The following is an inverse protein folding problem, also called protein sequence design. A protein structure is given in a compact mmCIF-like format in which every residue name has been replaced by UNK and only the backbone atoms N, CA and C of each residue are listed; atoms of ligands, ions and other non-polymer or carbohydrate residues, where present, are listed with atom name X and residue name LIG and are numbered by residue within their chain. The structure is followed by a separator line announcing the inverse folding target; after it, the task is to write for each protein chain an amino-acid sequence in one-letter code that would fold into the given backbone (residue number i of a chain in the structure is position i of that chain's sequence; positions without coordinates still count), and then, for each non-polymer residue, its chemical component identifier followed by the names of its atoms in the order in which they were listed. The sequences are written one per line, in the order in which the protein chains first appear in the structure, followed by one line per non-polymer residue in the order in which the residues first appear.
data_IF_796894763533
#
_entry.id   IF_796894763533
#
_cell.length_a   1.000
_cell.length_b   1.000
_cell.length_c   1.000
_cell.angle_alpha   90.00
_cell.angle_beta   90.00
_cell.angle_gamma   90.00
#
_symmetry.space_group_name_H-M   'P 1'
#
loop_
_entity.id
_entity.type
_entity.pdbx_description
1 polymer ?
#
# COMPACT_ATOMS: atom_id res chain seq x y z
N UNK A 1 -11.45 -12.93 6.13
CA UNK A 1 -11.51 -12.43 4.84
C UNK A 1 -12.81 -12.26 4.27
N UNK A 2 -13.37 -13.64 3.87
CA UNK A 2 -15.15 -13.89 3.35
C UNK A 2 -15.61 -13.56 4.43
N UNK A 3 -15.90 -13.58 5.47
CA UNK A 3 -16.64 -12.85 6.25
C UNK A 3 -16.84 -11.74 6.60
N UNK A 4 -15.69 -10.53 6.30
CA UNK A 4 -15.41 -9.33 6.44
C UNK A 4 -15.47 -8.85 5.08
N UNK A 5 -15.68 -9.64 4.18
CA UNK A 5 -16.17 -8.91 2.25
C UNK A 5 -17.64 -9.19 2.38
N UNK A 6 -18.41 -10.37 2.88
CA UNK A 6 -19.26 -10.90 2.71
C UNK A 6 -20.98 -10.27 3.52
N UNK A 7 -20.20 -10.26 4.89
CA UNK A 7 -21.47 -9.88 6.21
C UNK A 7 -21.11 -9.27 6.68
N UNK A 8 -20.03 -7.98 6.38
CA UNK A 8 -20.00 -7.37 7.52
C UNK A 8 -20.05 -5.53 6.41
N UNK A 9 -20.51 -5.75 5.06
CA UNK A 9 -20.61 -4.61 4.34
C UNK A 9 -19.84 -4.37 3.88
N UNK A 10 -18.33 -4.49 4.28
CA UNK A 10 -17.65 -3.89 3.45
C UNK A 10 -16.94 -3.80 2.23
N UNK A 11 -16.79 -2.18 1.71
CA UNK A 11 -16.65 -2.17 0.46
C UNK A 11 -15.00 -2.33 -0.21
N UNK A 12 -14.31 -2.70 0.49
CA UNK A 12 -13.37 -3.72 0.11
C UNK A 12 -13.03 -3.96 -1.34
N UNK A 13 -13.95 -4.54 -1.45
CA UNK A 13 -13.83 -5.87 -2.88
C UNK A 13 -14.06 -4.39 -4.21
N UNK A 14 -14.63 -3.71 -3.93
CA UNK A 14 -14.95 -2.51 -5.02
C UNK A 14 -13.60 -1.68 -5.12
N UNK A 15 -13.08 -1.32 -3.98
CA UNK A 15 -11.67 -0.68 -3.96
C UNK A 15 -10.75 -1.73 -4.53
N UNK A 16 -10.91 -3.04 -4.46
CA UNK A 16 -9.36 -4.29 -4.93
C UNK A 16 -10.09 -4.25 -6.56
N UNK A 17 -11.05 -4.46 -6.73
CA UNK A 17 -11.68 -4.29 -8.23
C UNK A 17 -11.02 -2.98 -9.02
N UNK A 18 -11.59 -2.03 -8.48
CA UNK A 18 -11.07 -0.75 -8.81
C UNK A 18 -9.54 -0.69 -9.31
N UNK A 19 -8.16 -1.28 -8.38
CA UNK A 19 -7.15 -1.02 -8.25
C UNK A 19 -6.70 -1.98 -9.64
N UNK A 20 -7.40 -3.09 -9.68
CA UNK A 20 -7.02 -4.46 -10.44
C UNK A 20 -7.25 -4.14 -11.96
N UNK A 21 -8.79 -3.39 -11.95
CA UNK A 21 -8.69 -2.60 -13.15
C UNK A 21 -8.32 -1.52 -13.49
N UNK A 22 -7.42 -0.51 -13.14
CA UNK A 22 -6.92 0.66 -13.43
C UNK A 22 -5.24 0.31 -13.91
N UNK A 23 -4.96 -0.68 -12.83
CA UNK A 23 -3.30 -1.85 -13.43
C UNK A 23 -3.41 -2.15 -14.56
N UNK A 24 -4.55 -2.67 -14.93
CA UNK A 24 -4.88 -3.96 -16.52
C UNK A 24 -4.70 -2.52 -17.07
N UNK A 25 -5.48 -1.58 -16.76
CA UNK A 25 -6.40 -0.51 -18.19
C UNK A 25 -4.59 0.07 -18.17
N UNK A 26 -3.78 0.37 -17.84
CA UNK A 26 -2.11 1.31 -17.42
C UNK A 26 -0.92 0.46 -18.40
N UNK A 27 -0.95 -0.97 -18.02
CA UNK A 27 -0.91 -2.11 -18.56
C UNK A 27 -1.39 -2.18 -19.99
N UNK A 28 -2.59 -1.87 -20.64
CA UNK A 28 -2.78 -1.72 -21.79
C UNK A 28 -2.43 -0.06 -22.43
N UNK A 29 -2.22 0.80 -21.78
CA UNK A 29 -1.43 2.07 -22.12
C UNK A 29 -3.30 3.06 -22.34
N UNK A 30 -4.31 2.72 -21.57
CA UNK A 30 -5.25 3.55 -21.31
C UNK A 30 -4.86 4.35 -20.27
N UNK A 31 -3.68 5.18 -20.12
CA UNK A 31 -3.50 6.02 -18.92
C UNK A 31 -4.74 6.77 -18.13
N UNK A 32 -5.51 7.53 -19.28
CA UNK A 32 -6.64 8.14 -18.66
C UNK A 32 -8.07 7.56 -17.95
N UNK A 33 -8.36 6.31 -18.37
CA UNK A 33 -9.28 5.45 -18.10
C UNK A 33 -8.33 4.48 -16.79
N UNK A 34 -7.37 4.37 -17.00
CA UNK A 34 -6.67 4.02 -16.05
C UNK A 34 -6.97 4.81 -14.05
N UNK A 35 -6.23 5.80 -14.43
CA UNK A 35 -6.58 6.75 -13.59
C UNK A 35 -7.84 7.23 -12.66
N UNK A 36 -9.17 7.69 -14.27
CA UNK A 36 -10.60 7.59 -13.44
C UNK A 36 -10.94 6.81 -12.89
N UNK A 37 -10.32 5.18 -13.54
CA UNK A 37 -11.15 4.12 -12.46
C UNK A 37 -10.53 4.41 -10.72
N UNK A 38 -9.15 4.27 -11.10
CA UNK A 38 -8.45 4.32 -9.71
C UNK A 38 -8.99 5.92 -8.72
N UNK A 39 -9.60 6.83 -9.60
CA UNK A 39 -10.46 7.94 -9.58
C UNK A 39 -11.57 7.28 -8.38
N UNK A 40 -12.54 6.80 -9.19
CA UNK A 40 -13.66 6.16 -8.67
C UNK A 40 -13.59 4.67 -7.74
N UNK A 41 -12.62 4.70 -7.53
CA UNK A 41 -11.88 3.69 -6.49
C UNK A 41 -11.68 4.27 -4.91
N UNK A 42 -10.82 5.39 -5.54
CA UNK A 42 -10.41 6.48 -3.77
C UNK A 42 -11.64 7.52 -3.56
N UNK A 43 -12.91 7.32 -4.04
CA UNK A 43 -14.27 7.75 -3.45
C UNK A 43 -14.83 7.11 -3.03
N UNK A 44 -14.44 5.62 -2.93
CA UNK A 44 -14.84 4.05 -1.82
C UNK A 44 -14.19 4.00 -0.70
N UNK A 45 -12.80 4.18 -1.58
CA UNK A 45 -11.74 4.29 -0.36
C UNK A 45 -10.45 4.63 -0.51
N UNK A 46 -9.84 5.99 0.64
CA UNK A 46 -8.59 6.18 0.05
C UNK A 46 -7.37 5.70 -0.52
N UNK A 47 -7.08 4.92 -0.27
CA UNK A 47 -6.13 3.78 -0.37
C UNK A 47 -5.79 3.25 -2.11
N UNK A 48 -6.73 3.40 -2.65
CA UNK A 48 -6.24 3.21 -3.90
C UNK A 48 -5.81 4.52 -4.53
N UNK A 49 -5.58 5.57 -3.94
CA UNK A 49 -5.25 7.33 -4.63
C UNK A 49 -3.40 7.00 -4.36
N UNK A 50 -3.14 6.01 -3.70
CA UNK A 50 -1.64 6.04 -2.95
C UNK A 50 -0.98 5.32 -4.47
N UNK A 51 -1.53 4.70 -5.44
CA UNK A 51 -0.99 4.18 -6.87
C UNK A 51 -1.15 5.15 -8.22
N UNK A 52 -1.54 6.10 -7.43
CA UNK A 52 -1.32 7.52 -8.65
C UNK A 52 -0.10 8.07 -9.09
N UNK A 53 0.76 7.67 -8.69
CA UNK A 53 2.10 8.43 -8.62
C UNK A 53 2.93 7.32 -9.60
N UNK A 54 2.47 5.85 -9.22
CA UNK A 54 3.03 4.95 -10.20
C UNK A 54 2.21 4.62 -11.71
N UNK A 55 1.14 5.50 -11.83
CA UNK A 55 0.52 5.39 -12.85
C UNK A 55 0.60 6.30 -13.78
N UNK A 56 1.44 7.52 -12.58
CA UNK A 56 1.78 8.91 -13.88
C UNK A 56 2.98 8.81 -14.25
N UNK A 57 3.75 7.61 -13.83
CA UNK A 57 5.48 7.39 -14.31
C UNK A 57 5.24 7.76 -15.56
N UNK A 58 5.61 9.13 -16.19
CA UNK A 58 6.07 9.32 -17.64
C UNK A 58 5.11 9.99 -18.51
N UNK A 59 4.18 10.13 -17.63
CA UNK A 59 2.79 10.30 -18.82
C UNK A 59 2.34 12.39 -18.69
N UNK A 60 3.15 13.06 -17.81
CA UNK A 60 3.20 14.10 -17.77
C UNK A 60 1.24 14.75 -17.28
N UNK A 61 0.97 15.89 -17.11
CA UNK A 61 0.21 16.18 -15.87
C UNK A 61 -1.57 15.66 -16.60
N UNK A 62 -1.56 15.42 -17.78
CA UNK A 62 -3.15 15.24 -18.04
C UNK A 62 -3.76 14.03 -17.51
N UNK A 63 -3.36 13.09 -16.93
CA UNK A 63 -4.00 11.74 -16.43
C UNK A 63 -3.96 12.27 -15.14
N UNK A 64 -3.24 13.14 -14.34
CA UNK A 64 -3.95 13.71 -12.91
C UNK A 64 -4.58 14.57 -13.20
N UNK A 65 -5.22 15.36 -14.22
CA UNK A 65 -6.63 16.12 -14.24
C UNK A 65 -7.77 15.53 -14.13
N UNK A 66 -7.18 14.23 -15.33
CA UNK A 66 -8.64 13.05 -15.32
C UNK A 66 -8.83 12.55 -14.04
N UNK A 67 -7.97 12.41 -12.92
CA UNK A 67 -8.03 11.70 -11.24
C UNK A 67 -9.07 12.33 -10.35
N UNK A 68 -8.24 13.81 -10.45
CA UNK A 68 -8.68 15.38 -10.10
C UNK A 68 -10.06 15.61 -9.92
N UNK A 69 -10.58 15.56 -11.51
CA UNK A 69 -11.77 15.80 -12.16
C UNK A 69 -12.93 14.01 -11.40
N UNK A 70 -12.51 13.14 -11.57
CA UNK A 70 -13.07 12.43 -11.30
C UNK A 70 -13.32 12.40 -9.87
N UNK A 71 -12.81 12.76 -9.01
CA UNK A 71 -12.68 12.97 -7.90
C UNK A 71 -13.74 14.01 -6.61
N UNK A 72 -13.11 15.62 -7.83
CA UNK A 72 -14.04 16.60 -7.77
C UNK A 72 -15.52 16.02 -7.93
N UNK A 73 -15.53 15.72 -9.19
CA UNK A 73 -16.95 15.27 -9.89
C UNK A 73 -17.96 14.47 -8.61
N UNK A 74 -17.46 13.50 -7.92
CA UNK A 74 -17.74 12.32 -6.81
C UNK A 74 -18.03 13.57 -5.94
N UNK A 75 -17.16 14.57 -5.60
CA UNK A 75 -17.58 15.33 -4.12
C UNK A 75 -18.48 15.82 -3.96
N UNK A 76 -18.54 16.46 -5.72
CA UNK A 76 -19.48 17.97 -6.16
C UNK A 76 -21.00 18.09 -5.50
N UNK A 77 -21.79 16.74 -5.06
CA UNK A 77 -23.28 17.10 -4.55
C UNK A 77 -22.70 17.06 -2.97
N UNK A 78 -21.83 17.24 -2.53
CA UNK A 78 -21.25 17.69 -1.32
C UNK A 78 -20.93 18.20 -1.00
N UNK A 79 -20.68 19.46 -1.99
CA UNK A 79 -19.84 20.92 -1.61
C UNK A 79 -20.24 21.85 -0.99
N UNK A 80 -21.77 21.60 -0.51
CA UNK A 80 -22.05 22.66 0.55
C UNK A 80 -22.04 22.28 2.20
N UNK A 81 -20.87 20.58 1.88
CA UNK A 81 -20.71 20.61 3.86
C UNK A 81 -19.61 21.09 3.55
N UNK A 82 -18.59 21.95 2.74
CA UNK A 82 -17.37 22.07 3.02
C UNK A 82 -16.27 21.37 3.47
N UNK A 83 -15.37 21.23 4.24
CA UNK A 83 -14.62 20.24 4.47
C UNK A 83 -15.02 18.84 5.99
N UNK A 84 -16.43 19.21 6.16
CA UNK A 84 -17.45 18.38 6.64
C UNK A 84 -17.36 17.12 6.08
N UNK A 85 -17.06 17.43 4.36
CA UNK A 85 -17.69 16.33 3.36
C UNK A 85 -16.10 14.89 3.44
N UNK A 86 -15.28 15.50 4.04
CA UNK A 86 -13.83 14.46 4.55
C UNK A 86 -13.96 13.53 5.70
N UNK A 87 -15.56 14.10 6.92
CA UNK A 87 -15.74 13.57 7.34
C UNK A 87 -15.26 12.83 8.46
N UNK A 88 -14.82 11.07 8.62
CA UNK A 88 -13.95 10.66 9.82
C UNK A 88 -12.68 10.55 9.71
N UNK A 89 -12.11 10.93 8.53
CA UNK A 89 -10.59 10.82 8.54
C UNK A 89 -9.36 11.64 9.63
N UNK A 90 -9.72 12.38 9.82
CA UNK A 90 -9.25 13.45 11.00
C UNK A 90 -9.16 12.68 12.45
N UNK A 91 -10.27 11.80 12.35
CA UNK A 91 -10.67 10.72 13.81
C UNK A 91 -9.93 9.42 13.62
N UNK A 92 -9.72 8.83 12.49
CA UNK A 92 -9.31 8.00 12.13
C UNK A 92 -7.60 7.74 11.71
N UNK A 93 -7.44 8.97 11.90
CA UNK A 93 -5.60 9.43 12.12
C UNK A 93 -5.12 9.48 13.48
N UNK A 94 -6.07 10.39 14.22
CA UNK A 94 -5.88 10.41 15.69
C UNK A 94 -6.30 9.80 16.64
N UNK A 95 -7.75 9.60 16.75
CA UNK A 95 -8.17 8.30 17.48
C UNK A 95 -8.39 7.19 18.10
N UNK A 96 -8.60 6.57 16.16
CA UNK A 96 -8.81 4.93 15.96
C UNK A 96 -7.24 4.20 16.40
N UNK A 97 -7.61 3.43 17.40
CA UNK A 97 -6.48 2.56 18.01
C UNK A 97 -6.85 1.10 17.61
N UNK A 98 -6.15 0.27 16.65
CA UNK A 98 -6.58 -1.20 16.65
C UNK A 98 -5.01 -1.78 16.02
N UNK A 99 -4.49 -2.27 16.30
CA UNK A 99 -3.43 -3.19 15.87
C UNK A 99 -2.50 -2.06 14.96
N UNK A 100 -1.59 -1.33 15.57
CA UNK A 100 -1.24 -0.05 15.35
C UNK A 100 0.09 -0.30 14.10
N UNK A 101 0.00 0.17 13.15
CA UNK A 101 1.57 -0.29 12.23
C UNK A 101 2.76 -0.17 12.63
N UNK A 102 3.59 -0.38 11.98
CA UNK A 102 5.30 -0.25 12.39
C UNK A 102 6.08 0.78 12.84
N UNK A 103 5.32 2.18 12.09
CA UNK A 103 5.66 3.55 12.07
C UNK A 103 5.15 3.48 13.63
N UNK A 104 3.77 3.52 14.14
CA UNK A 104 3.46 3.96 15.15
C UNK A 104 3.69 2.84 16.38
N UNK A 105 3.61 1.90 15.82
CA UNK A 105 4.54 1.09 17.17
C UNK A 105 5.77 1.45 17.92
N UNK A 106 6.67 2.27 16.71
CA UNK A 106 8.28 2.37 17.48
C UNK A 106 7.78 3.78 17.84
N UNK A 107 6.74 5.12 17.53
CA UNK A 107 6.69 6.06 17.52
C UNK A 107 5.47 6.70 17.46
N UNK A 108 4.76 6.45 18.61
CA UNK A 108 3.12 7.04 18.54
C UNK A 108 2.95 8.55 18.65
N UNK A 109 2.81 8.82 16.97
CA UNK A 109 2.80 10.43 16.61
C UNK A 109 2.17 9.70 15.55
N UNK A 110 0.72 10.23 15.43
CA UNK A 110 -0.35 10.40 13.86
C UNK A 110 0.18 11.38 13.04
N UNK A 111 1.38 12.46 13.35
CA UNK A 111 2.11 13.59 12.28
C UNK A 111 3.44 12.42 11.56
N UNK A 112 3.64 11.87 12.48
CA UNK A 112 4.87 10.76 11.75
C UNK A 112 5.08 9.77 11.34
N UNK A 113 3.50 9.23 11.25
CA UNK A 113 3.11 7.98 11.04
C UNK A 113 2.60 8.71 9.38
N UNK A 114 1.87 9.60 9.46
CA UNK A 114 1.04 10.44 7.80
C UNK A 114 2.64 10.56 7.14
N UNK A 115 3.37 11.54 7.60
CA UNK A 115 4.77 11.66 7.00
C UNK A 115 5.23 10.30 6.03
N UNK A 116 5.66 9.42 7.29
CA UNK A 116 6.35 8.28 6.76
C UNK A 116 5.43 7.75 5.69
N UNK A 117 3.97 7.17 5.89
CA UNK A 117 3.52 7.15 4.61
C UNK A 117 3.21 8.16 3.25
N UNK A 118 3.36 9.11 2.99
CA UNK A 118 3.71 10.53 2.64
C UNK A 118 4.85 10.22 1.62
N UNK A 119 5.63 9.87 2.61
CA UNK A 119 7.75 9.99 2.20
C UNK A 119 7.53 8.36 1.37
N UNK A 120 6.65 7.34 1.43
CA UNK A 120 7.00 5.74 0.98
C UNK A 120 6.11 6.03 -0.54
N UNK A 121 5.09 6.53 -0.31
CA UNK A 121 4.25 7.11 -1.74
C UNK A 121 5.17 7.82 -2.37
N UNK A 122 5.42 8.72 -2.44
CA UNK A 122 6.62 9.09 -3.30
C UNK A 122 7.64 8.50 -3.81
N UNK A 123 8.44 7.83 -2.16
CA UNK A 123 9.81 7.62 -2.69
C UNK A 123 9.60 6.29 -3.47
N UNK A 124 8.58 5.51 -3.20
CA UNK A 124 8.78 4.08 -4.38
C UNK A 124 8.41 4.11 -5.27
N UNK A 125 7.54 5.21 -6.47
CA UNK A 125 7.96 5.31 -7.57
C UNK A 125 9.07 5.80 -8.17
N UNK A 126 10.23 6.35 -7.43
CA UNK A 126 11.27 6.68 -7.45
C UNK A 126 12.26 5.97 -7.45
N UNK A 127 12.18 4.53 -6.49
CA UNK A 127 13.57 3.93 -6.04
C UNK A 127 13.22 2.64 -6.67
N UNK A 128 12.12 2.40 -7.35
CA UNK A 128 11.84 1.09 -7.55
C UNK A 128 11.82 1.10 -9.32
N UNK A 129 12.41 1.98 -9.87
CA UNK A 129 12.78 2.49 -11.41
C UNK A 129 13.42 1.13 -11.60
N UNK A 130 12.91 0.32 -12.87
CA UNK A 130 13.58 -0.65 -13.53
C UNK A 130 12.44 -1.84 -12.87
N UNK A 131 12.29 -1.82 -11.75
CA UNK A 131 11.50 -3.15 -11.11
C UNK A 131 10.00 -3.63 -11.96
N UNK A 132 9.82 -4.50 -12.47
CA UNK A 132 8.59 -4.68 -13.08
C UNK A 132 7.23 -4.27 -12.30
N UNK A 133 6.67 -3.63 -12.84
CA UNK A 133 5.05 -3.05 -12.63
C UNK A 133 4.44 -3.83 -11.34
N UNK A 134 4.34 -4.93 -11.21
CA UNK A 134 3.94 -5.54 -10.36
C UNK A 134 4.68 -5.77 -9.29
N UNK A 135 5.54 -5.70 -9.22
CA UNK A 135 6.52 -6.04 -8.09
C UNK A 135 6.50 -4.26 -6.97
N UNK A 136 6.46 -3.22 -7.93
CA UNK A 136 6.34 -1.62 -7.37
C UNK A 136 5.05 -1.55 -6.93
N UNK A 137 3.93 -2.31 -7.30
CA UNK A 137 2.84 -2.25 -6.88
C UNK A 137 2.89 -2.97 -5.49
N UNK A 138 3.34 -3.86 -5.48
CA UNK A 138 2.89 -4.98 -4.01
C UNK A 138 4.08 -4.24 -2.68
N UNK A 139 5.40 -3.74 -3.67
CA UNK A 139 6.32 -2.66 -2.00
C UNK A 139 5.38 -1.50 -2.26
N UNK A 140 4.76 -0.57 -2.95
CA UNK A 140 4.03 0.57 -2.44
C UNK A 140 2.89 -0.02 -1.37
N UNK A 141 1.91 -0.92 -1.60
CA UNK A 141 0.95 -1.57 -1.01
C UNK A 141 1.37 -2.03 0.29
N UNK A 142 2.11 -3.04 0.12
CA UNK A 142 2.93 -3.76 1.45
C UNK A 142 3.45 -2.64 2.14
N UNK A 143 4.05 -2.02 2.05
CA UNK A 143 4.72 -0.62 2.57
C UNK A 143 3.96 0.26 3.43
N UNK A 144 2.60 0.48 2.60
CA UNK A 144 1.65 1.47 3.27
C UNK A 144 1.21 0.55 4.17
N UNK A 145 0.38 -0.29 3.81
CA UNK A 145 -0.08 -1.68 5.02
C UNK A 145 0.72 -1.80 6.60
N UNK A 146 2.49 -2.00 6.01
CA UNK A 146 3.14 -2.44 7.29
C UNK A 146 3.36 -0.39 8.21
N UNK A 147 3.18 0.45 7.50
CA UNK A 147 3.45 1.58 7.92
C UNK A 147 2.04 2.48 8.32
N UNK A 148 0.90 1.74 8.12
CA UNK A 148 -0.23 2.02 8.44
C UNK A 148 -0.46 2.85 9.98
N UNK A 149 -1.59 3.78 10.53
CA UNK A 149 -1.44 3.81 11.61
C UNK A 149 -2.62 2.89 12.67
N UNK A 150 -2.96 2.42 11.73
CA UNK A 150 -3.36 0.75 12.39
C UNK A 150 -3.39 0.24 11.22
N UNK A 151 -3.84 -1.47 11.30
CA UNK A 151 -3.45 -2.01 10.32
C UNK A 151 -4.73 -3.65 10.65
N UNK A 152 -5.72 -3.37 9.81
CA UNK A 152 -6.96 -4.21 9.73
C UNK A 152 -6.73 -5.42 8.97
N UNK A 153 -6.97 -6.96 9.63
CA UNK A 153 -6.82 -7.84 8.62
C UNK A 153 -7.14 -7.42 7.42
N UNK A 154 -8.68 -6.95 6.82
CA UNK A 154 -8.73 -6.78 5.78
C UNK A 154 -8.05 -5.70 4.67
N UNK A 155 -7.27 -5.09 5.39
CA UNK A 155 -6.21 -4.13 4.41
C UNK A 155 -5.72 -5.01 3.85
N UNK A 156 -5.48 -6.13 3.84
CA UNK A 156 -3.93 -7.06 2.84
C UNK A 156 -4.60 -7.20 1.50
N UNK A 157 -6.29 -7.10 1.51
CA UNK A 157 -7.26 -7.49 0.18
C UNK A 157 -6.45 -7.34 -1.03
N UNK A 158 -6.12 -6.06 -0.91
CA UNK A 158 -5.06 -5.01 -2.24
C UNK A 158 -3.94 -6.04 -2.74
N UNK A 159 -3.63 -6.41 -2.02
CA UNK A 159 -2.22 -7.24 -2.32
C UNK A 159 -2.43 -8.77 -2.87
N UNK A 160 -3.43 -9.42 -2.74
CA UNK A 160 -3.83 -10.75 -2.91
C UNK A 160 -3.76 -11.05 -4.53
N UNK A 161 -4.85 -9.94 -5.29
CA UNK A 161 -4.50 -10.22 -7.22
C UNK A 161 -3.19 -10.26 -7.67
N UNK A 162 -2.42 -9.24 -6.94
CA UNK A 162 -0.70 -8.75 -7.06
C UNK A 162 0.02 -9.90 -7.20
N UNK A 163 0.21 -10.88 -6.13
CA UNK A 163 0.39 -11.87 -5.27
C UNK A 163 0.45 -13.60 -5.93
N UNK A 164 -1.15 -13.42 -6.74
CA UNK A 164 -1.14 -14.44 -7.64
C UNK A 164 -0.19 -14.29 -8.97
N UNK A 165 -0.16 -12.76 -9.61
CA UNK A 165 0.83 -12.90 -10.71
C UNK A 165 2.30 -12.93 -10.03
N UNK A 166 2.86 -12.07 -9.36
CA UNK A 166 3.79 -12.62 -8.58
C UNK A 166 4.07 -12.40 -7.26
N UNK A 167 4.14 -14.49 -6.76
CA UNK A 167 3.99 -14.65 -5.53
C UNK A 167 5.16 -14.53 -4.65
N UNK A 168 4.94 -13.97 -3.39
CA UNK A 168 5.71 -13.79 -2.58
C UNK A 168 5.80 -14.45 -0.97
N UNK A 169 6.49 -15.59 -0.36
CA UNK A 169 6.37 -16.53 0.67
C UNK A 169 5.53 -15.69 2.02
N UNK A 170 6.64 -14.82 1.75
CA UNK A 170 6.46 -13.73 2.70
C UNK A 170 5.29 -12.53 3.23
N UNK A 171 4.61 -12.57 2.34
CA UNK A 171 3.83 -11.51 2.20
C UNK A 171 2.40 -11.91 2.19
N UNK A 172 2.59 -13.50 1.40
CA UNK A 172 1.27 -14.90 1.32
C UNK A 172 1.34 -14.89 2.98
N UNK A 173 1.83 -15.56 3.92
CA UNK A 173 2.19 -15.59 5.05
C UNK A 173 1.72 -14.58 5.61
N UNK A 174 2.05 -13.51 5.30
CA UNK A 174 1.62 -11.86 6.51
C UNK A 174 -0.14 -11.62 5.86
N UNK A 175 -0.88 -12.43 4.47
CA UNK A 175 -2.04 -12.30 4.38
C UNK A 175 -2.92 -13.02 5.07
N UNK A 176 -1.89 -14.30 5.75
CA UNK A 176 -2.75 -15.25 6.63
C UNK A 176 -2.32 -14.99 8.18
N UNK A 177 -1.19 -14.42 8.48
CA UNK A 177 -1.48 -14.31 10.23
C UNK A 177 -1.10 -12.41 10.33
N UNK A 178 -2.14 -11.28 9.83
CA UNK A 178 -2.88 -10.36 10.11
C UNK A 178 -3.82 -10.77 11.04
N UNK A 179 -4.76 -11.72 10.90
CA UNK A 179 -5.99 -11.79 11.19
C UNK A 179 -5.37 -12.53 12.95
N UNK A 180 -3.83 -12.59 13.35
CA UNK A 180 -3.65 -12.95 14.54
C UNK A 180 -4.22 -11.36 15.51
N UNK A 181 -4.18 -10.13 15.18
CA UNK A 181 -4.69 -9.03 15.33
C UNK A 181 -6.15 -8.91 16.02
N UNK A 182 -6.94 -9.73 15.81
CA UNK A 182 -7.86 -10.34 16.12
C UNK A 182 -8.10 -10.76 17.71
N UNK A 183 -7.20 -11.12 17.71
CA UNK A 183 -6.81 -11.65 19.48
C UNK A 183 -6.88 -10.66 20.69
N UNK A 184 -6.78 -9.19 20.21
CA UNK A 184 -7.17 -8.05 20.74
C UNK A 184 -8.82 -7.85 21.37
N UNK A 185 -9.72 -8.57 20.60
CA UNK A 185 -10.79 -9.11 21.38
C UNK A 185 -11.15 -10.12 22.14
N UNK A 186 -9.81 -10.99 22.53
CA UNK A 186 -10.12 -12.18 23.17
C UNK A 186 -10.03 -12.11 25.02
N UNK A 187 -9.82 -10.61 25.45
CA UNK A 187 -9.66 -10.27 26.75
C UNK A 187 -9.62 -8.71 27.00
N UNK A 188 -9.81 -8.63 28.38
CA UNK A 188 -9.82 -7.14 29.11
C UNK A 188 -8.44 -6.88 29.96
N UNK A 189 -7.50 -5.61 29.49
CA UNK A 189 -8.11 -4.73 28.45
C UNK A 189 -7.70 -5.27 26.91
N UNK A 190 -8.46 -4.59 26.25
CA UNK A 190 -8.49 -4.73 24.54
C UNK A 190 -6.88 -4.36 24.14
N UNK A 191 -6.07 -5.82 24.38
CA UNK A 191 -4.40 -5.46 24.03
C UNK A 191 -4.60 -6.28 22.82
N UNK A 192 -3.75 -6.80 22.18
CA UNK A 192 -2.73 -7.93 21.11
C UNK A 192 -1.77 -7.96 22.10
N UNK A 193 -1.79 -9.24 22.31
CA UNK A 193 -1.04 -9.90 23.34
C UNK A 193 0.61 -10.10 22.12
N UNK A 194 1.61 -9.62 23.08
CA UNK A 194 3.19 -10.10 22.09
C UNK A 194 3.36 -10.97 21.00
N UNK A 195 3.09 -12.27 21.81
CA UNK A 195 3.11 -13.72 20.80
C UNK A 195 2.23 -13.52 19.26
N UNK A 196 1.22 -12.92 19.63
CA UNK A 196 0.26 -12.45 18.67
C UNK A 196 0.72 -11.64 17.20
N UNK A 197 0.88 -10.73 18.05
CA UNK A 197 1.95 -9.71 16.93
C UNK A 197 3.25 -10.47 16.35
N UNK A 198 3.76 -10.59 17.48
CA UNK A 198 5.21 -12.16 16.66
C UNK A 198 4.43 -12.78 15.59
N UNK A 199 3.86 -13.21 15.59
CA UNK A 199 3.34 -14.54 15.28
C UNK A 199 2.10 -13.56 13.77
N UNK A 200 2.04 -12.52 13.89
CA UNK A 200 1.75 -11.60 13.13
C UNK A 200 2.64 -11.32 11.65
N UNK A 201 3.77 -10.69 12.59
CA UNK A 201 4.69 -10.09 11.23
C UNK A 201 5.92 -11.13 10.62
N UNK A 202 6.03 -12.58 11.54
CA UNK A 202 7.08 -13.66 11.42
C UNK A 202 7.64 -13.73 9.98
N UNK A 203 6.22 -13.82 8.95
CA UNK A 203 6.32 -13.93 7.42
C UNK A 203 6.90 -13.00 7.09
N UNK A 204 7.03 -11.30 7.30
CA UNK A 204 7.93 -10.27 6.73
C UNK A 204 9.13 -10.25 7.21
N UNK A 205 9.39 -10.39 8.80
CA UNK A 205 10.86 -10.54 9.09
C UNK A 205 11.60 -11.42 8.64
N UNK A 206 11.23 -13.02 8.34
CA UNK A 206 11.90 -14.35 7.89
C UNK A 206 12.10 -13.82 6.65
N UNK A 207 11.20 -13.34 5.85
CA UNK A 207 11.34 -12.49 4.22
C UNK A 207 12.13 -11.73 3.93
N UNK A 208 12.27 -10.49 4.60
CA UNK A 208 13.43 -9.59 5.05
C UNK A 208 14.79 -10.26 5.36
N UNK A 209 14.82 -10.80 5.91
CA UNK A 209 16.25 -11.51 6.34
C UNK A 209 16.79 -12.10 5.33
N UNK A 210 15.94 -13.14 4.40
CA UNK A 210 16.11 -13.61 3.52
C UNK A 210 16.81 -12.76 2.34
N UNK A 211 15.86 -11.74 2.16
CA UNK A 211 16.36 -11.24 1.13
C UNK A 211 17.58 -10.13 1.05
N UNK A 212 17.69 -9.96 2.55
CA UNK A 212 19.09 -9.14 2.74
C UNK A 212 19.78 -10.00 2.75
N UNK A 213 20.04 -11.53 2.92
CA UNK A 213 20.99 -13.00 2.99
C UNK A 213 22.16 -12.05 1.80
N UNK A 214 22.21 -12.01 0.76
CA UNK A 214 22.90 -11.48 -0.32
C UNK A 214 23.66 -10.36 -0.15
N UNK A 215 23.45 -9.64 0.86
CA UNK A 215 24.37 -8.24 1.07
C UNK A 215 24.97 -8.43 2.57
N UNK A 216 24.92 -9.42 3.62
CA UNK A 216 25.08 -9.71 4.57
C UNK A 216 26.54 -10.75 4.09
N UNK A 217 27.37 -10.07 3.58
CA UNK A 217 28.80 -10.96 2.84
C UNK A 217 29.53 -10.55 1.87
N UNK A 218 28.54 -9.34 0.76
CA UNK A 218 29.41 -8.38 0.24
C UNK A 218 30.40 -7.71 0.50
N UNK A 219 31.23 -7.97 -0.24
CA UNK A 219 32.72 -7.09 0.27
C UNK A 219 32.38 -5.76 -0.21
N UNK A 220 32.78 -4.92 0.78
CA UNK A 220 32.37 -3.53 1.57
C UNK A 220 33.03 -3.02 -0.24
N UNK A 221 34.22 -3.18 -0.51
CA UNK A 221 34.58 -2.53 -1.50
C UNK A 221 34.11 -2.32 -3.14
N UNK A 222 33.20 -3.32 -3.50
CA UNK A 222 32.64 -3.63 -4.65
C UNK A 222 31.57 -2.86 -5.04
N UNK A 223 30.51 -1.87 -3.67
CA UNK A 223 30.48 -0.60 -3.81
C UNK A 223 30.33 0.68 -4.27
N UNK A 224 31.65 0.77 -3.52
CA UNK A 224 32.23 2.32 -4.35
C UNK A 224 33.09 2.17 -6.00
N UNK A 225 33.19 1.42 -6.47
CA UNK A 225 33.37 0.85 -7.87
C UNK A 225 32.30 0.76 -9.12
N UNK A 226 31.71 2.10 -9.39
CA UNK A 226 30.90 2.12 -10.17
C UNK A 226 31.15 1.29 -10.91
N UNK A 227 31.06 -0.13 -11.78
CA UNK A 227 30.70 -0.86 -12.71
C UNK A 227 30.94 0.02 -13.66
N UNK A 228 31.71 -0.15 -14.70
CA UNK A 228 31.16 1.05 -16.03
C UNK A 228 30.75 0.29 -16.73
N UNK A 229 29.10 0.71 -16.94
CA UNK A 229 27.99 0.35 -18.16
C UNK A 229 29.69 0.17 -19.26
N UNK A 230 29.96 -1.50 -19.93
CA UNK A 230 30.63 -1.62 -20.87
C UNK A 230 29.26 -1.05 -21.83
N UNK A 231 29.60 -0.07 -22.40
CA UNK A 231 29.17 0.70 -23.95
C UNK A 231 29.60 -0.41 -25.01
N UNK A 232 28.82 -1.23 -25.46
CA UNK A 232 28.60 -2.31 -26.66
C UNK A 232 28.27 -1.47 -27.66
N UNK A 233 29.52 -0.67 -28.45
CA UNK A 233 29.39 0.06 -29.80
C UNK A 233 29.84 -1.03 -30.48
N UNK A 234 29.00 -1.03 -31.54
CA UNK A 234 29.12 -1.47 -32.81
C UNK A 234 30.69 -1.83 -32.96
N UNK A 235 30.20 -3.27 -33.51
CA UNK A 235 30.82 -3.88 -34.59
C UNK A 235 29.87 -4.52 -35.61
#
# INVERSE_FOLDING_TARGET
MLVEVWSSGHLDALAVLSIVAAVRLAIGGRRHAAVAVLGLGTLVKLYPATLLLLLLDGSGVAPLATFALVVVAGYAPFAHLGLGALGSLPQYVTTEFFNPGLVRTLIDSPATTMLALGAWVVLVPLLTRGASFVARVIVLVGGIIVASPNIFPWYVLPLVPFLAVRPSAAWIGFTGTVAFAYTFFLGQPWAIPVWARVVEFLPLVVGAGWALKPYVGADRREWLIARPVRGGGQQ
#
